data_IF_423839483082
#
_entry.id   IF_423839483082
#
_cell.length_a   1.000
_cell.length_b   1.000
_cell.length_c   1.000
_cell.angle_alpha   90.00
_cell.angle_beta   90.00
_cell.angle_gamma   90.00
#
_symmetry.space_group_name_H-M   'P 1'
#
loop_
_entity.id
_entity.type
_entity.pdbx_description
1 polymer ?
#
# COMPACT_ATOMS: atom_id res chain seq x y z
N UNK A 1 27.60 -7.25 -8.10
CA UNK A 1 27.00 -5.98 -8.95
C UNK A 1 26.00 -5.34 -8.57
N UNK A 2 26.11 -4.09 -8.40
CA UNK A 2 25.27 -3.00 -7.92
C UNK A 2 24.03 -2.80 -9.30
N UNK A 3 23.17 -2.94 -9.26
CA UNK A 3 22.43 -2.37 -10.94
C UNK A 3 22.39 -0.92 -10.39
N UNK A 4 23.01 0.18 -11.28
CA UNK A 4 23.02 1.42 -10.75
C UNK A 4 21.60 1.85 -11.16
N UNK A 5 20.43 1.60 -11.40
CA UNK A 5 19.43 1.89 -10.87
C UNK A 5 18.64 1.66 -9.30
N UNK A 6 19.54 0.98 -8.65
CA UNK A 6 19.34 1.17 -7.09
C UNK A 6 20.07 2.05 -6.41
N UNK A 7 19.04 3.09 -5.79
CA UNK A 7 20.05 3.55 -4.91
C UNK A 7 19.33 3.75 -3.51
N UNK A 8 20.05 3.49 -2.48
CA UNK A 8 20.52 3.55 -1.29
C UNK A 8 20.34 5.14 -0.27
N UNK A 9 19.04 4.71 0.21
CA UNK A 9 19.24 6.34 1.13
C UNK A 9 19.42 5.88 2.32
N UNK A 10 20.05 6.30 3.39
CA UNK A 10 19.95 6.32 4.67
C UNK A 10 19.33 7.38 5.61
N UNK A 11 18.62 7.33 6.08
CA UNK A 11 17.54 8.05 7.18
C UNK A 11 18.67 8.12 8.12
N UNK A 12 19.22 8.93 8.87
CA UNK A 12 19.69 9.05 10.08
C UNK A 12 19.18 9.92 11.11
N UNK A 13 17.67 10.61 10.65
CA UNK A 13 17.19 11.01 11.60
C UNK A 13 15.34 10.92 11.47
N UNK A 14 15.03 10.60 12.74
CA UNK A 14 13.31 10.93 11.94
C UNK A 14 12.69 11.75 13.43
N UNK A 15 12.10 13.13 13.06
CA UNK A 15 11.35 14.03 14.04
C UNK A 15 10.39 12.95 14.92
N UNK A 16 10.20 13.48 16.46
CA UNK A 16 9.27 12.88 16.89
C UNK A 16 8.23 12.68 16.76
N UNK A 17 7.63 13.68 15.96
CA UNK A 17 5.78 13.88 15.39
C UNK A 17 6.21 12.94 13.81
N UNK A 18 6.96 11.68 13.81
CA UNK A 18 6.89 10.81 12.59
C UNK A 18 6.59 9.64 12.78
N UNK A 19 6.41 8.69 12.04
CA UNK A 19 6.31 7.55 12.29
C UNK A 19 7.37 7.09 11.07
N UNK A 20 8.17 6.42 11.91
CA UNK A 20 9.76 5.99 10.95
C UNK A 20 9.63 5.72 9.64
N UNK A 21 8.51 4.43 9.13
CA UNK A 21 7.89 3.91 8.12
C UNK A 21 7.80 5.28 7.22
N UNK A 22 7.01 6.26 7.66
CA UNK A 22 6.26 7.64 6.83
C UNK A 22 7.73 8.83 6.56
N UNK A 23 8.45 8.21 7.66
CA UNK A 23 9.76 9.81 7.59
C UNK A 23 10.61 9.11 6.11
N UNK A 24 11.12 7.37 6.42
CA UNK A 24 11.81 6.87 5.31
C UNK A 24 11.33 7.29 3.93
N UNK A 25 10.18 7.13 4.04
CA UNK A 25 9.14 6.82 2.73
C UNK A 25 8.89 8.40 1.87
N UNK A 26 8.87 9.19 3.21
CA UNK A 26 9.08 10.98 2.32
C UNK A 26 10.52 10.79 1.51
N UNK A 27 11.73 10.72 2.31
CA UNK A 27 12.76 10.70 1.72
C UNK A 27 13.23 10.14 0.50
N UNK A 28 12.30 8.90 0.36
CA UNK A 28 12.46 8.38 -0.95
C UNK A 28 11.71 8.36 -2.17
N UNK A 29 10.63 8.96 -1.84
CA UNK A 29 10.24 10.11 -2.35
C UNK A 29 10.39 11.24 -3.07
N UNK A 30 11.15 11.95 -2.12
CA UNK A 30 11.90 12.99 -2.44
C UNK A 30 13.13 13.25 -4.05
N UNK A 31 13.26 12.07 -3.80
CA UNK A 31 14.23 11.09 -5.17
C UNK A 31 13.47 10.58 -6.12
N UNK A 32 12.47 10.44 -6.43
CA UNK A 32 11.36 9.57 -7.29
C UNK A 32 11.27 10.98 -8.54
N UNK A 33 11.49 10.32 -10.08
CA UNK A 33 11.54 11.39 -10.69
C UNK A 33 10.67 11.10 -11.94
N UNK A 34 10.05 9.85 -12.13
CA UNK A 34 9.10 9.77 -12.78
C UNK A 34 7.48 9.79 -12.05
N UNK A 35 6.48 9.70 -13.55
CA UNK A 35 5.23 10.25 -13.37
C UNK A 35 4.85 9.46 -12.35
N UNK A 36 5.12 8.37 -12.08
CA UNK A 36 4.21 7.21 -10.79
C UNK A 36 5.24 7.13 -9.79
N UNK A 37 4.81 7.20 -8.61
CA UNK A 37 4.91 6.73 -7.47
C UNK A 37 4.96 5.62 -7.11
N UNK A 38 5.99 4.58 -6.84
CA UNK A 38 5.26 3.07 -6.29
C UNK A 38 6.05 2.95 -4.58
N UNK A 39 5.41 2.73 -3.65
CA UNK A 39 5.86 2.36 -2.35
C UNK A 39 4.88 0.98 -1.67
N UNK A 40 5.90 0.49 -1.37
CA UNK A 40 6.02 -1.50 -1.11
C UNK A 40 6.74 -1.73 -0.02
N UNK A 41 5.86 -2.59 0.58
CA UNK A 41 6.58 -3.34 1.78
C UNK A 41 7.99 -4.19 1.51
N UNK A 42 8.85 -4.42 2.41
CA UNK A 42 9.69 -4.68 1.84
C UNK A 42 9.77 -6.54 1.89
N UNK A 43 8.58 -7.00 2.24
CA UNK A 43 8.16 -8.88 2.53
C UNK A 43 7.16 -9.19 1.31
N UNK A 44 6.75 -8.31 0.19
CA UNK A 44 6.61 -8.72 -0.48
C UNK A 44 7.33 -8.98 -2.08
N UNK A 45 6.73 -9.71 -2.56
CA UNK A 45 7.34 -10.40 -3.96
C UNK A 45 6.60 -10.44 -5.38
N UNK A 46 7.14 -9.49 -5.96
CA UNK A 46 6.83 -9.14 -7.16
C UNK A 46 6.89 -9.75 -8.73
N UNK A 47 5.90 -10.33 -9.17
CA UNK A 47 5.57 -10.76 -10.73
C UNK A 47 6.34 -9.42 -11.61
N UNK A 48 7.41 -10.13 -12.43
CA UNK A 48 8.20 -9.34 -13.65
C UNK A 48 6.78 -8.94 -14.35
N UNK A 49 5.48 -8.89 -14.94
CA UNK A 49 5.02 -8.20 -15.21
C UNK A 49 3.89 -6.83 -14.42
N UNK A 50 3.99 -7.01 -12.95
CA UNK A 50 3.28 -6.58 -11.74
C UNK A 50 2.78 -5.15 -12.13
N UNK A 51 3.86 -4.37 -11.88
CA UNK A 51 3.97 -2.56 -12.26
C UNK A 51 3.94 -2.30 -13.57
N UNK A 52 4.11 -2.89 -14.63
CA UNK A 52 3.34 -2.76 -16.36
C UNK A 52 1.90 -2.74 -15.72
N UNK A 53 1.72 -3.90 -15.48
CA UNK A 53 -0.15 -4.03 -15.49
C UNK A 53 -0.81 -2.93 -14.63
N UNK A 54 0.12 -3.09 -13.42
CA UNK A 54 -0.51 -2.18 -12.32
C UNK A 54 -0.52 -0.14 -13.40
N UNK A 55 0.39 0.40 -13.61
CA UNK A 55 0.57 1.52 -14.48
C UNK A 55 -0.73 1.51 -15.77
N UNK A 56 -0.44 0.32 -16.48
CA UNK A 56 -1.89 -0.05 -17.28
C UNK A 56 -3.17 0.36 -17.22
N UNK A 57 -3.33 -0.21 -15.58
CA UNK A 57 -5.02 -0.50 -15.33
C UNK A 57 -5.33 0.85 -14.45
N UNK A 58 -4.19 1.39 -13.15
CA UNK A 58 -4.34 2.91 -13.21
C UNK A 58 -5.18 4.07 -14.43
N UNK A 59 -4.18 3.83 -15.34
CA UNK A 59 -4.36 4.77 -16.70
C UNK A 59 -5.34 4.36 -17.00
N UNK A 60 -5.74 3.31 -17.68
CA UNK A 60 -7.09 2.52 -18.17
C UNK A 60 -8.72 3.00 -17.29
N UNK A 61 -8.16 3.06 -15.80
CA UNK A 61 -9.60 3.56 -14.64
C UNK A 61 -9.17 5.13 -13.96
N UNK A 62 -8.66 5.50 -14.45
CA UNK A 62 -8.28 7.40 -14.41
C UNK A 62 -8.16 7.39 -12.95
N UNK A 63 -7.50 6.23 -11.91
CA UNK A 63 -6.98 6.37 -10.85
C UNK A 63 -5.44 7.12 -10.18
N UNK A 64 -5.57 7.74 -9.57
CA UNK A 64 -4.45 8.61 -9.22
C UNK A 64 -3.71 7.78 -7.91
N UNK A 65 -4.71 7.28 -7.24
CA UNK A 65 -3.40 5.98 -6.31
C UNK A 65 -4.42 4.91 -6.64
N UNK A 66 -4.15 3.34 -7.01
CA UNK A 66 -3.97 2.12 -7.20
C UNK A 66 -3.08 1.55 -6.03
N UNK A 67 -4.14 0.85 -5.22
CA UNK A 67 -3.85 0.00 -4.45
C UNK A 67 -3.84 -2.07 -5.15
N UNK A 68 -3.00 -2.28 -4.07
CA UNK A 68 -3.05 -3.69 -4.74
C UNK A 68 -3.20 -4.61 -3.56
N UNK A 69 -4.13 -5.38 -3.78
CA UNK A 69 -4.12 -6.87 -2.26
C UNK A 69 -3.30 -8.04 -2.70
N UNK A 70 -2.12 -7.91 -1.91
CA UNK A 70 -1.53 -9.58 -2.32
C UNK A 70 -2.17 -10.76 -2.47
N UNK A 71 -1.97 -11.55 -3.02
CA UNK A 71 -1.90 -13.23 -2.83
C UNK A 71 -1.25 -13.46 -1.59
N UNK A 72 -2.02 -13.74 -0.52
CA UNK A 72 -0.98 -13.78 0.58
C UNK A 72 -0.82 -15.62 0.73
N UNK A 73 0.29 -15.58 0.93
CA UNK A 73 1.54 -17.05 0.76
C UNK A 73 1.57 -17.61 1.94
N UNK A 74 0.52 -18.96 2.05
CA UNK A 74 -0.28 -20.06 3.26
C UNK A 74 0.91 -20.94 3.60
N UNK A 75 1.80 -20.74 4.20
CA UNK A 75 3.24 -21.78 4.54
C UNK A 75 3.05 -22.77 5.64
N UNK A 76 2.08 -21.91 6.73
CA UNK A 76 1.72 -22.28 8.20
C UNK A 76 0.18 -23.11 8.46
N UNK A 77 0.09 -24.02 9.06
CA UNK A 77 -1.13 -24.56 9.97
C UNK A 77 -2.44 -23.57 9.91
N UNK A 78 -1.74 -22.58 10.86
CA UNK A 78 -2.96 -21.69 11.57
C UNK A 78 -3.12 -21.08 11.00
N UNK A 79 -2.17 -20.63 9.74
CA UNK A 79 -2.59 -19.73 8.06
C UNK A 79 -3.85 -20.21 7.49
N UNK A 80 -4.02 -21.59 7.23
CA UNK A 80 -5.26 -21.62 6.65
C UNK A 80 -6.42 -21.57 7.31
N UNK A 81 -6.52 -21.67 8.41
CA UNK A 81 -7.26 -20.76 9.22
C UNK A 81 -7.82 -19.67 9.59
N UNK A 82 -7.02 -19.37 9.84
CA UNK A 82 -6.93 -17.44 10.37
C UNK A 82 -7.04 -16.74 9.69
N UNK A 83 -5.93 -16.56 8.74
CA UNK A 83 -6.15 -15.91 7.37
C UNK A 83 -6.89 -15.76 6.62
N UNK A 84 -8.29 -16.67 6.15
CA UNK A 84 -9.40 -16.64 5.68
C UNK A 84 -10.46 -15.93 5.94
N UNK A 85 -10.25 -15.89 7.57
CA UNK A 85 -11.35 -15.43 8.54
C UNK A 85 -10.94 -13.83 8.51
N UNK A 86 -9.52 -13.64 8.83
CA UNK A 86 -9.14 -12.11 8.98
C UNK A 86 -9.93 -11.27 7.55
N UNK A 87 -9.00 -11.67 6.84
CA UNK A 87 -9.19 -11.19 5.42
C UNK A 87 -11.00 -11.26 5.15
N UNK A 88 -11.97 -12.25 5.26
CA UNK A 88 -12.90 -11.75 5.45
C UNK A 88 -13.72 -10.45 5.92
N UNK A 89 -13.04 -10.69 7.19
CA UNK A 89 -13.40 -9.66 8.40
C UNK A 89 -12.82 -8.25 7.41
N UNK A 90 -11.81 -8.19 7.51
CA UNK A 90 -11.58 -7.03 6.40
C UNK A 90 -12.19 -6.52 5.06
N UNK A 91 -12.28 -7.39 4.38
CA UNK A 91 -13.36 -7.08 3.19
C UNK A 91 -14.87 -6.84 3.36
N UNK A 92 -15.07 -7.63 4.72
CA UNK A 92 -16.29 -7.39 4.98
C UNK A 92 -16.44 -5.61 5.64
N UNK A 93 -15.85 -5.05 6.49
CA UNK A 93 -15.24 -3.55 6.86
C UNK A 93 -14.91 -2.60 5.40
N UNK A 94 -14.29 -3.28 4.22
CA UNK A 94 -13.89 -2.87 3.36
C UNK A 94 -14.29 -3.07 1.75
N UNK A 95 -15.73 -2.81 1.51
CA UNK A 95 -16.03 -3.42 0.20
C UNK A 95 -15.80 -3.44 -0.94
N UNK A 96 -14.94 -3.86 -1.59
CA UNK A 96 -13.87 -3.61 -3.09
C UNK A 96 -15.35 -3.01 -4.07
N UNK A 97 -16.51 -3.56 -4.55
CA UNK A 97 -17.17 -3.13 -4.73
C UNK A 97 -17.11 -1.54 -4.58
N UNK A 98 -17.23 -1.28 -2.71
CA UNK A 98 -17.70 0.24 -2.42
C UNK A 98 -16.19 1.21 -2.97
N UNK A 99 -15.01 0.23 -2.27
CA UNK A 99 -14.14 1.27 -2.83
C UNK A 99 -13.81 2.15 -4.26
N UNK A 100 -14.32 0.99 -4.89
CA UNK A 100 -13.83 1.70 -6.68
C UNK A 100 -15.34 1.76 -7.11
N UNK A 101 -16.49 2.23 -5.86
CA UNK A 101 -17.56 2.68 -6.63
C UNK A 101 -17.12 4.43 -6.32
N UNK A 102 -18.30 5.51 -7.23
CA UNK A 102 -18.27 7.01 -7.53
C UNK A 102 -19.10 7.18 -6.91
N UNK A 103 -20.33 6.97 -6.25
CA UNK A 103 -21.04 7.22 -5.12
C UNK A 103 -21.19 6.74 -3.92
N UNK A 104 -20.46 5.72 -3.41
CA UNK A 104 -20.50 5.23 -1.96
C UNK A 104 -19.62 4.98 -1.50
N UNK A 105 -18.38 5.62 -2.29
CA UNK A 105 -16.92 5.44 -1.64
C UNK A 105 -16.43 4.76 -0.11
N UNK A 106 -15.83 4.26 0.04
CA UNK A 106 -15.16 3.91 1.23
C UNK A 106 -13.67 3.61 1.64
N UNK A 107 -13.53 4.86 1.24
CA UNK A 107 -11.67 4.98 0.54
C UNK A 107 -11.14 3.91 2.06
N UNK A 108 -9.90 3.23 0.66
CA UNK A 108 -9.32 2.06 1.44
C UNK A 108 -7.64 2.04 1.03
N UNK A 109 -6.54 1.71 1.10
CA UNK A 109 -6.14 1.10 0.50
C UNK A 109 -4.90 -0.16 1.33
N UNK A 110 -3.70 -1.04 0.62
CA UNK A 110 -2.90 -1.14 1.76
C UNK A 110 -1.69 -0.96 1.09
N UNK A 111 -1.00 -1.00 2.18
CA UNK A 111 0.89 -0.61 2.10
C UNK A 111 1.75 -1.32 1.16
N UNK A 112 1.09 -2.80 1.32
CA UNK A 112 1.95 -3.96 0.39
C UNK A 112 2.03 -3.28 -1.18
N UNK A 113 1.37 -2.37 -1.71
CA UNK A 113 1.45 -1.87 -2.77
C UNK A 113 0.62 -0.83 -2.84
N UNK A 114 1.17 0.36 -3.06
CA UNK A 114 0.79 1.70 -3.51
C UNK A 114 1.10 2.78 -4.12
N UNK A 115 0.71 2.54 -5.52
CA UNK A 115 1.18 2.99 -6.61
C UNK A 115 0.22 4.70 -6.83
N UNK A 116 1.26 5.92 -6.66
CA UNK A 116 0.43 7.52 -7.14
C UNK A 116 0.94 7.49 -8.22
N UNK A 117 -0.02 8.44 -8.89
CA UNK A 117 0.34 9.14 -9.90
C UNK A 117 1.14 10.72 -9.02
N UNK A 118 2.46 10.79 -9.88
CA UNK A 118 3.56 11.84 -8.98
C UNK A 118 2.58 13.38 -8.61
N UNK A 119 1.58 13.59 -10.13
CA UNK A 119 1.45 14.59 -9.54
C UNK A 119 -0.24 14.63 -8.25
N UNK A 120 -0.75 13.36 -8.26
CA UNK A 120 -1.66 13.40 -7.02
C UNK A 120 -0.92 13.63 -5.49
N UNK A 121 0.17 12.69 -5.67
CA UNK A 121 1.28 13.15 -4.49
C UNK A 121 1.39 13.87 -3.64
N UNK A 122 1.89 15.08 -4.70
CA UNK A 122 2.58 16.39 -4.34
C UNK A 122 1.41 17.03 -4.31
N UNK A 123 0.08 17.35 -5.11
CA UNK A 123 -0.96 18.26 -4.36
C UNK A 123 -1.64 17.55 -3.14
N UNK A 124 -1.43 16.56 -2.86
CA UNK A 124 -1.97 15.89 -1.78
C UNK A 124 -1.06 16.29 -0.25
N UNK A 125 0.52 16.52 -0.42
CA UNK A 125 0.99 16.96 0.39
C UNK A 125 2.08 15.64 0.71
N UNK A 126 1.93 14.59 0.27
CA UNK A 126 2.66 13.51 0.11
C UNK A 126 2.51 12.84 1.56
N UNK A 127 3.49 12.32 2.27
CA UNK A 127 3.82 11.84 3.40
C UNK A 127 3.72 12.78 4.60
N UNK A 128 3.59 14.43 4.21
CA UNK A 128 3.42 14.90 5.56
C UNK A 128 2.04 14.94 5.34
N UNK A 129 1.08 14.80 4.66
CA UNK A 129 -0.50 14.73 5.22
C UNK A 129 -0.75 13.61 6.14
N UNK A 130 0.32 12.52 6.16
CA UNK A 130 -0.30 11.54 6.75
C UNK A 130 0.75 11.03 8.05
N UNK A 131 1.90 11.89 8.29
CA UNK A 131 3.38 11.65 9.23
C UNK A 131 3.26 10.68 10.43
N UNK A 132 2.16 10.76 11.06
CA UNK A 132 2.03 10.43 12.47
C UNK A 132 1.27 8.97 12.01
N UNK A 133 -0.03 8.95 11.18
CA UNK A 133 -0.74 7.65 11.16
C UNK A 133 0.29 6.68 11.25
N UNK A 134 -0.39 5.94 12.16
CA UNK A 134 -0.08 4.27 12.18
C UNK A 134 -0.40 3.30 10.65
N UNK A 135 -1.51 3.78 10.42
CA UNK A 135 -2.06 3.08 9.39
C UNK A 135 -1.96 4.02 7.90
N UNK A 136 -1.10 4.70 7.11
CA UNK A 136 -0.93 5.67 6.45
C UNK A 136 -1.28 4.87 5.45
N UNK A 137 -1.46 3.92 4.79
CA UNK A 137 -2.29 3.25 3.69
C UNK A 137 -3.72 3.68 3.64
N UNK A 138 -4.52 3.60 4.75
CA UNK A 138 -5.97 3.99 4.56
C UNK A 138 -5.81 5.36 5.16
N UNK A 139 -5.25 6.14 5.61
CA UNK A 139 -4.95 7.75 5.91
C UNK A 139 -4.89 8.19 4.55
N UNK A 140 -3.66 7.83 3.49
CA UNK A 140 -3.75 8.18 2.54
C UNK A 140 -4.91 7.86 1.16
N UNK A 141 -5.85 7.13 1.03
CA UNK A 141 -6.95 6.50 0.63
C UNK A 141 -7.83 7.80 1.15
N UNK A 142 -8.16 7.78 2.06
CA UNK A 142 -9.04 9.22 2.35
C UNK A 142 -8.64 10.36 2.29
N UNK A 143 -7.08 10.92 2.24
CA UNK A 143 -7.08 12.46 1.58
C UNK A 143 -7.09 12.15 0.29
N UNK A 144 -6.51 11.17 -0.47
CA UNK A 144 -6.64 11.28 -2.00
C UNK A 144 -8.57 11.41 -2.12
N UNK A 145 -9.09 10.63 -1.53
CA UNK A 145 -10.60 10.40 -2.20
C UNK A 145 -10.71 11.81 -1.54
N UNK A 146 -10.48 12.46 -0.57
CA UNK A 146 -10.94 14.22 -0.09
C UNK A 146 -10.74 15.00 -0.98
N UNK A 147 -9.18 15.00 -1.54
CA UNK A 147 -8.75 15.82 -2.51
C UNK A 147 -9.59 15.55 -4.24
N UNK A 148 -10.79 14.76 -4.39
CA UNK A 148 -11.72 14.61 -5.02
C UNK A 148 -10.35 13.64 -6.23
N UNK A 149 -9.43 13.43 -5.70
CA UNK A 149 -9.15 12.17 -7.24
C UNK A 149 -9.22 10.74 -6.19
N UNK A 150 -9.18 9.87 -7.31
CA UNK A 150 -9.72 8.50 -8.16
C UNK A 150 -9.03 7.39 -7.07
N UNK A 151 -9.24 6.71 -6.24
CA UNK A 151 -8.66 5.67 -5.24
C UNK A 151 -9.17 4.38 -5.88
N UNK A 152 -8.32 3.49 -6.18
CA UNK A 152 -9.13 1.98 -6.62
C UNK A 152 -8.23 1.15 -6.12
N UNK A 153 -8.62 0.28 -5.81
CA UNK A 153 -8.36 -1.12 -4.88
C UNK A 153 -8.51 -2.61 -6.08
N UNK A 154 -7.30 -3.60 -6.35
CA UNK A 154 -7.55 -4.74 -7.02
C UNK A 154 -7.08 -5.43 -6.33
N UNK A 155 -7.03 -6.63 -7.12
CA UNK A 155 -6.72 -8.19 -6.20
C UNK A 155 -5.63 -8.39 -7.12
N UNK A 156 -4.46 -9.06 -6.95
CA UNK A 156 -2.89 -8.85 -7.82
C UNK A 156 -3.44 -10.35 -7.92
N UNK A 157 -4.10 -11.28 -8.43
CA UNK A 157 -4.21 -12.89 -8.90
C UNK A 157 -2.88 -13.62 -8.99
N UNK A 158 -1.90 -13.38 -8.50
CA UNK A 158 -0.76 -13.99 -8.05
C UNK A 158 0.32 -13.62 -8.15
N UNK A 159 0.16 -12.05 -9.20
CA UNK A 159 1.59 -11.30 -9.89
C UNK A 159 1.99 -10.34 -8.47
N UNK A 160 0.91 -10.62 -7.29
CA UNK A 160 1.74 -10.07 -6.01
C UNK A 160 1.66 -11.01 -5.09
N UNK A 161 2.97 -11.50 -4.31
CA UNK A 161 2.77 -12.38 -3.06
C UNK A 161 3.33 -11.57 -1.57
N UNK A 162 2.89 -12.14 -0.95
CA UNK A 162 3.56 -11.09 0.53
C UNK A 162 3.33 -12.46 1.45
N UNK A 163 4.08 -12.94 2.37
CA UNK A 163 4.31 -13.60 3.26
C UNK A 163 5.03 -12.71 4.56
N UNK A 164 3.61 -12.48 5.49
CA UNK A 164 3.36 -11.41 5.94
C UNK A 164 3.61 -11.56 7.66
N UNK A 165 3.52 -12.96 8.22
CA UNK A 165 4.08 -13.33 9.36
C UNK A 165 4.65 -14.46 9.51
N UNK A 166 5.96 -14.54 10.21
CA UNK A 166 6.97 -15.53 10.18
C UNK A 166 6.48 -16.39 11.87
N UNK A 167 5.67 -15.76 12.60
CA UNK A 167 4.75 -16.20 13.53
C UNK A 167 3.86 -16.47 13.74
N UNK A 168 2.88 -17.30 14.89
CA UNK A 168 1.80 -17.06 15.51
C UNK A 168 1.55 -15.74 15.99
N UNK A 169 2.70 -15.09 16.88
CA UNK A 169 2.44 -14.41 17.85
C UNK A 169 2.59 -12.91 17.34
N UNK A 170 3.44 -13.06 16.13
CA UNK A 170 3.64 -11.60 15.13
C UNK A 170 2.23 -11.79 14.27
N UNK A 171 1.46 -12.88 13.63
CA UNK A 171 0.59 -12.68 13.40
C UNK A 171 -0.82 -11.61 14.72
N UNK A 172 -0.77 -12.70 15.41
CA UNK A 172 -1.30 -11.92 16.98
C UNK A 172 -1.34 -10.22 16.56
N UNK A 173 -0.22 -9.73 17.06
CA UNK A 173 0.28 -8.24 16.81
C UNK A 173 -0.11 -7.68 15.74
N UNK A 174 -0.05 -8.30 14.66
CA UNK A 174 0.03 -7.35 13.42
C UNK A 174 -1.82 -7.27 13.09
N UNK A 175 -2.68 -8.11 13.63
CA UNK A 175 -4.43 -8.32 13.18
C UNK A 175 -4.54 -6.99 14.43
N UNK A 176 -3.95 -7.27 15.66
CA UNK A 176 -4.18 -5.89 16.82
C UNK A 176 -3.85 -4.91 16.41
N UNK A 177 -3.34 -4.03 15.26
CA UNK A 177 -3.55 -2.68 14.97
C UNK A 177 -4.83 -2.24 13.53
N UNK A 178 -5.31 -3.22 13.18
CA UNK A 178 -6.00 -3.13 12.16
C UNK A 178 -7.81 -3.20 12.89
N UNK A 179 -7.28 -3.85 14.02
CA UNK A 179 -8.57 -4.30 14.83
C UNK A 179 -8.79 -3.78 16.44
#
# INVERSE_FOLDING_TARGET
>A
DQDDRINIVENDSCPEDWAGKCNAAKLGATMATGDWILFTDADTQFDVELVRCAVASARKRSASLLSILSTLTITKYYERIVQPIASTCLLRNFPIDRINSEHKTRPFANGQFLLFSKSTYDDIGGHDAVKDDLLEDIAFAKVVHQSGAKVQVLFADGLLKCSMYPSYATFQSGWKRIY
#
